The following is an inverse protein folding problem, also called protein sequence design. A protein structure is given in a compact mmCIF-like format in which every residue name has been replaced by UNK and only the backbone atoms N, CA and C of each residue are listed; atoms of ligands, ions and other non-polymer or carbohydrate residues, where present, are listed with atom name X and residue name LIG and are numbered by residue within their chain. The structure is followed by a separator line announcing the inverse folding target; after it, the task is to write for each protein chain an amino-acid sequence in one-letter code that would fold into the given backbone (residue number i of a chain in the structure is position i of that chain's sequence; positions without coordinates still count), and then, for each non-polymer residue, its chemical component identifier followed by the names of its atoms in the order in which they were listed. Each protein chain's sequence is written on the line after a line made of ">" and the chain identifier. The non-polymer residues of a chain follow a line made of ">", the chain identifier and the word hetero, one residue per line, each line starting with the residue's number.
data_IF_690747674236
#
_entry.id   IF_690747674236
#
_cell.length_a   1.000
_cell.length_b   1.000
_cell.length_c   1.000
_cell.angle_alpha   90.00
_cell.angle_beta   90.00
_cell.angle_gamma   90.00
#
_symmetry.space_group_name_H-M   'P 1'
#
loop_
_entity.id
_entity.type
_entity.pdbx_description
1 polymer ?
#
# COMPACT_ATOMS: atom_id res chain seq x y z
N UNK A 1 -9.96 12.98 -2.15
CA UNK A 1 -8.64 13.48 -2.00
C UNK A 1 -8.60 14.94 -1.85
N UNK A 2 -7.30 14.99 -0.77
CA UNK A 2 -6.91 16.48 -0.36
C UNK A 2 -5.83 17.20 -1.38
N UNK A 3 -5.00 16.43 -1.93
CA UNK A 3 -3.84 16.66 -2.99
C UNK A 3 -2.61 17.15 -2.49
N UNK A 4 -2.41 16.82 -1.27
CA UNK A 4 -1.43 17.42 -0.50
C UNK A 4 0.00 16.77 -0.79
N UNK A 5 -0.22 15.45 -1.25
CA UNK A 5 0.84 14.54 -1.99
C UNK A 5 0.97 14.11 -3.10
N UNK A 6 -0.28 14.54 -4.16
CA UNK A 6 -0.42 14.22 -5.29
C UNK A 6 -0.88 15.04 -6.15
N UNK A 7 -1.22 14.92 -7.73
CA UNK A 7 -1.96 15.54 -8.68
C UNK A 7 -3.30 14.68 -9.21
N UNK A 8 -4.04 15.63 -9.28
CA UNK A 8 -5.55 15.01 -9.87
C UNK A 8 -5.46 14.95 -11.42
N UNK A 9 -3.87 15.08 -11.96
CA UNK A 9 -3.61 15.13 -13.38
C UNK A 9 -3.91 12.69 -13.72
N UNK A 10 -3.78 12.19 -12.11
CA UNK A 10 -3.81 10.88 -12.36
C UNK A 10 -5.34 10.71 -13.10
N UNK A 11 -6.31 11.51 -13.00
CA UNK A 11 -7.98 11.16 -13.48
C UNK A 11 -7.97 11.54 -14.94
N UNK A 12 -6.84 11.90 -15.70
CA UNK A 12 -6.90 12.06 -17.32
C UNK A 12 -6.55 10.74 -17.31
N UNK A 13 -5.25 10.12 -17.00
CA UNK A 13 -4.87 8.47 -17.08
C UNK A 13 -6.03 7.46 -17.21
N UNK A 14 -6.98 7.82 -15.88
CA UNK A 14 -7.86 6.67 -15.58
C UNK A 14 -8.86 7.27 -17.19
N UNK A 15 -9.44 7.85 -17.02
CA UNK A 15 -10.25 8.24 -18.25
C UNK A 15 -9.72 7.92 -19.79
N UNK A 16 -8.72 7.77 -19.75
CA UNK A 16 -8.29 7.74 -20.95
C UNK A 16 -8.35 5.97 -21.33
N UNK A 17 -7.59 5.40 -19.89
CA UNK A 17 -7.36 3.81 -19.70
C UNK A 17 -8.64 3.09 -19.71
N UNK A 18 -10.08 3.92 -19.59
CA UNK A 18 -11.41 3.25 -19.14
C UNK A 18 -12.24 3.58 -19.65
N UNK A 19 -11.81 4.92 -20.69
CA UNK A 19 -13.20 5.67 -21.19
C UNK A 19 -14.23 6.19 -20.12
N UNK A 20 -13.70 6.25 -18.75
CA UNK A 20 -15.07 6.68 -17.44
C UNK A 20 -14.16 7.68 -16.63
N UNK A 21 -14.49 8.91 -16.53
CA UNK A 21 -14.27 9.87 -15.54
C UNK A 21 -14.49 9.80 -14.01
N UNK A 22 -14.21 8.85 -12.74
CA UNK A 22 -14.47 9.17 -11.52
C UNK A 22 -14.89 10.53 -10.80
N UNK A 23 -15.62 10.45 -10.38
CA UNK A 23 -16.17 11.72 -9.49
C UNK A 23 -15.17 12.07 -9.10
N UNK A 24 -14.38 13.45 -8.83
CA UNK A 24 -13.76 13.89 -7.64
C UNK A 24 -14.10 14.54 -6.95
N UNK A 25 -13.46 14.72 -5.69
CA UNK A 25 -14.05 15.90 -4.62
C UNK A 25 -12.28 16.32 -4.12
N UNK A 26 -11.90 17.40 -4.37
CA UNK A 26 -11.19 17.81 -3.83
C UNK A 26 -11.04 18.49 -2.29
N UNK A 27 -11.62 17.30 -1.07
CA UNK A 27 -11.51 17.08 -0.03
C UNK A 27 -10.59 16.66 0.91
N UNK A 28 -10.82 17.28 2.50
CA UNK A 28 -10.06 17.25 3.16
C UNK A 28 -10.74 15.82 4.37
N UNK A 29 -10.87 14.50 4.29
CA UNK A 29 -11.13 13.47 5.29
C UNK A 29 -10.93 14.08 6.51
N UNK A 30 -9.39 14.79 7.06
CA UNK A 30 -9.05 15.11 8.32
C UNK A 30 -10.67 16.42 9.21
N UNK A 31 -11.37 16.86 8.29
CA UNK A 31 -12.78 17.57 8.45
C UNK A 31 -13.76 16.47 8.82
N UNK A 32 -14.16 16.84 10.58
CA UNK A 32 -15.49 15.45 10.16
C UNK A 32 -16.30 15.87 9.79
N UNK A 33 -17.09 17.18 9.19
CA UNK A 33 -17.85 16.93 8.46
C UNK A 33 -17.92 16.18 6.37
N UNK A 34 -16.76 16.36 6.47
CA UNK A 34 -16.20 16.23 4.68
C UNK A 34 -17.08 14.60 4.79
N UNK A 35 -16.77 13.28 5.43
CA UNK A 35 -17.17 12.30 5.31
C UNK A 35 -19.00 12.42 5.27
N UNK A 36 -19.68 13.28 6.03
CA UNK A 36 -21.07 13.49 6.01
C UNK A 36 -21.59 14.42 4.92
N UNK A 37 -21.00 15.20 4.26
CA UNK A 37 -21.27 15.62 3.41
C UNK A 37 -21.16 14.64 2.03
N UNK A 38 -20.10 14.08 1.39
CA UNK A 38 -19.97 13.26 0.66
C UNK A 38 -21.01 12.24 1.08
N UNK A 39 -21.83 11.31 2.26
CA UNK A 39 -22.69 10.42 1.85
C UNK A 39 -23.86 10.84 2.21
N UNK A 40 -23.96 12.32 2.36
CA UNK A 40 -25.40 13.22 2.08
C UNK A 40 -25.94 13.50 0.43
N UNK A 41 -24.39 13.56 -0.11
CA UNK A 41 -24.45 13.52 -1.70
C UNK A 41 -24.67 12.42 -2.52
N UNK A 42 -24.31 11.41 -1.71
CA UNK A 42 -24.27 9.76 -2.58
C UNK A 42 -24.57 8.93 -1.50
N UNK A 43 -25.90 8.77 -1.36
CA UNK A 43 -26.78 7.96 -0.43
C UNK A 43 -26.66 6.41 -0.92
N UNK A 44 -26.77 6.55 -1.75
CA UNK A 44 -26.34 4.68 -2.88
C UNK A 44 -24.93 4.30 -2.64
N UNK A 45 -24.03 4.90 -2.01
CA UNK A 45 -22.73 3.92 -1.46
C UNK A 45 -22.94 2.66 -0.79
N UNK A 46 -22.11 1.86 -1.18
CA UNK A 46 -23.01 0.63 -0.78
C UNK A 46 -20.94 -0.08 0.01
N UNK A 47 -19.89 0.27 -0.60
CA UNK A 47 -18.87 0.03 -0.45
C UNK A 47 -17.82 1.34 -0.33
N UNK A 48 -16.37 1.20 0.16
CA UNK A 48 -15.37 2.00 0.62
C UNK A 48 -14.47 1.27 0.72
N UNK A 49 -13.38 1.72 0.21
CA UNK A 49 -12.06 1.44 0.12
C UNK A 49 -11.21 2.55 0.98
N UNK A 50 -10.91 2.26 1.72
CA UNK A 50 -10.43 3.52 2.33
C UNK A 50 -8.50 3.52 2.71
N UNK A 51 -7.81 4.29 0.97
CA UNK A 51 -6.48 4.56 1.06
C UNK A 51 -6.06 5.66 1.55
N UNK A 52 -7.43 6.81 2.36
CA UNK A 52 -6.54 8.05 3.02
C UNK A 52 -5.26 8.15 3.94
N UNK A 53 -4.46 8.04 3.92
CA UNK A 53 -3.47 7.86 4.84
C UNK A 53 -1.89 8.39 4.50
N UNK A 54 -1.43 9.21 5.22
CA UNK A 54 0.11 9.41 4.95
C UNK A 54 1.24 7.92 5.26
N UNK A 55 2.23 7.83 4.64
CA UNK A 55 2.65 6.24 4.36
C UNK A 55 3.99 5.81 4.30
N UNK A 56 4.49 7.51 4.63
CA UNK A 56 5.93 7.07 4.51
C UNK A 56 6.30 7.15 6.07
N UNK A 57 7.36 5.54 6.00
CA UNK A 57 7.80 5.43 7.58
C UNK A 57 8.60 6.06 7.80
N UNK A 58 9.68 6.49 7.35
CA UNK A 58 11.17 7.70 7.85
C UNK A 58 10.39 8.51 8.50
N UNK A 59 9.41 9.75 7.44
CA UNK A 59 8.51 10.65 7.84
C UNK A 59 8.01 10.95 9.34
N UNK A 60 7.04 9.72 9.24
CA UNK A 60 6.48 9.33 10.32
C UNK A 60 7.06 9.44 11.86
N UNK A 61 8.37 8.92 11.73
CA UNK A 61 9.62 9.28 13.05
C UNK A 61 9.61 10.40 13.17
N UNK A 62 9.82 11.32 12.03
CA UNK A 62 9.86 13.03 12.17
C UNK A 62 8.73 13.50 12.64
N UNK A 63 7.42 13.19 12.35
CA UNK A 63 6.40 13.90 12.27
C UNK A 63 5.41 12.80 12.95
N UNK A 64 5.13 11.97 14.14
CA UNK A 64 4.43 11.18 14.29
C UNK A 64 3.05 12.07 14.70
N UNK A 65 3.19 13.15 15.27
CA UNK A 65 1.65 13.73 15.46
C UNK A 65 0.87 13.68 14.50
N UNK A 66 1.58 14.31 13.48
CA UNK A 66 0.95 14.62 11.98
C UNK A 66 0.05 13.36 11.32
N UNK A 67 1.01 11.92 11.78
CA UNK A 67 0.45 10.62 11.54
C UNK A 67 -0.40 9.86 11.49
N UNK A 68 -0.26 9.91 13.33
CA UNK A 68 -1.92 9.68 14.53
C UNK A 68 -2.76 10.92 13.57
N UNK A 69 -3.08 11.98 13.59
CA UNK A 69 -3.94 13.31 13.27
C UNK A 69 -4.48 12.56 11.88
N UNK A 70 -3.59 12.39 10.90
CA UNK A 70 -4.01 12.52 10.14
C UNK A 70 -4.90 10.89 9.43
N UNK A 71 -4.19 9.89 10.09
CA UNK A 71 -4.83 8.54 9.74
C UNK A 71 -5.58 8.18 10.32
N UNK A 72 -5.79 8.70 12.01
CA UNK A 72 -7.10 7.97 12.59
C UNK A 72 -7.88 8.90 12.39
N UNK A 73 -7.50 10.31 12.69
CA UNK A 73 -9.27 10.82 12.52
C UNK A 73 -9.70 10.65 11.30
N UNK A 74 -9.44 10.46 10.13
CA UNK A 74 -9.85 9.91 8.83
C UNK A 74 -10.85 8.94 8.68
N UNK A 75 -9.99 7.76 9.25
CA UNK A 75 -11.07 6.71 9.48
C UNK A 75 -12.11 6.89 10.25
N UNK A 76 -11.53 7.52 11.77
CA UNK A 76 -12.79 7.44 12.72
C UNK A 76 -14.03 8.15 11.87
N UNK A 77 -13.94 9.41 11.23
CA UNK A 77 -14.80 10.36 10.63
C UNK A 77 -15.42 9.29 9.63
N UNK A 78 -14.72 8.78 8.90
CA UNK A 78 -15.00 8.15 7.79
C UNK A 78 -16.65 6.72 8.50
N UNK A 79 -15.90 6.17 9.29
CA UNK A 79 -16.53 5.28 10.28
C UNK A 79 -18.31 5.84 10.89
N UNK A 80 -17.88 6.84 11.06
CA UNK A 80 -19.16 7.43 11.91
C UNK A 80 -20.18 7.56 10.89
N UNK A 81 -20.18 8.04 9.38
CA UNK A 81 -21.06 8.08 8.64
C UNK A 81 -21.11 6.22 7.77
N UNK A 82 -20.30 5.61 8.01
CA UNK A 82 -20.48 3.99 7.68
C UNK A 82 -21.35 3.27 8.32
N UNK A 83 -21.07 3.43 9.46
CA UNK A 83 -21.66 2.59 10.89
C UNK A 83 -23.24 2.76 10.28
N UNK A 84 -23.65 3.79 9.65
CA UNK A 84 -25.48 4.20 10.12
C UNK A 84 -25.96 3.17 8.86
N UNK A 85 -25.65 2.75 8.08
CA UNK A 85 -26.20 1.73 6.87
C UNK A 85 -24.89 0.43 6.36
N UNK A 86 -25.16 -0.28 6.12
CA UNK A 86 -24.75 -1.57 5.71
C UNK A 86 -24.18 -1.61 4.58
N UNK A 87 -22.12 -0.81 5.11
CA UNK A 87 -21.78 -0.64 4.06
C UNK A 87 -20.50 -2.00 4.12
N UNK A 88 -19.97 -2.27 3.13
CA UNK A 88 -18.88 -2.94 2.85
C UNK A 88 -17.89 -1.75 2.74
N UNK A 89 -16.88 -2.37 4.27
CA UNK A 89 -15.68 -1.72 3.82
C UNK A 89 -14.23 -2.38 3.79
N UNK A 90 -13.39 -1.68 3.22
CA UNK A 90 -11.88 -2.38 3.19
C UNK A 90 -11.00 -1.44 3.30
N UNK A 91 -9.96 -1.89 4.31
CA UNK A 91 -9.48 -1.22 5.01
C UNK A 91 -7.86 -1.06 4.31
N UNK A 92 -6.88 -0.57 3.92
CA UNK A 92 -5.92 -0.12 3.72
C UNK A 92 -4.92 -0.35 4.45
N UNK A 93 -4.80 -1.80 5.23
CA UNK A 93 -3.68 -2.10 6.36
C UNK A 93 -2.05 -2.08 5.58
N UNK A 94 -1.33 -2.79 6.38
CA UNK A 94 0.14 -2.87 6.14
C UNK A 94 0.34 -3.77 6.91
N UNK A 95 1.73 -4.80 6.05
CA UNK A 95 2.48 -5.57 6.88
C UNK A 95 3.58 -4.86 8.05
N UNK A 96 3.55 -3.62 8.31
CA UNK A 96 4.20 -3.62 8.56
C UNK A 96 3.13 -3.68 10.54
N UNK A 97 1.77 -3.87 10.91
CA UNK A 97 1.54 -4.44 11.67
C UNK A 97 2.07 -5.54 12.31
N UNK A 98 2.81 -5.94 11.72
CA UNK A 98 3.48 -7.20 12.23
C UNK A 98 4.80 -6.79 13.33
N UNK A 99 5.01 -5.84 13.35
CA UNK A 99 6.21 -5.60 13.49
C UNK A 99 7.24 -6.05 13.19
N UNK A 100 8.75 -6.44 14.20
CA UNK A 100 9.08 -7.58 13.81
C UNK A 100 9.27 -8.73 14.07
N UNK A 101 8.76 -9.16 13.20
CA UNK A 101 7.61 -10.87 12.78
C UNK A 101 9.11 -11.62 13.08
N UNK A 102 8.64 -13.04 13.85
CA UNK A 102 9.14 -13.75 14.69
C UNK A 102 9.24 -14.49 13.30
N UNK A 103 8.71 -15.31 12.42
CA UNK A 103 8.85 -16.37 11.53
C UNK A 103 8.24 -16.27 10.31
N UNK A 104 8.60 -16.28 9.25
CA UNK A 104 8.73 -16.13 7.67
C UNK A 104 8.37 -17.22 7.11
N UNK A 105 7.48 -17.38 5.72
CA UNK A 105 6.84 -16.35 5.36
C UNK A 105 5.68 -15.92 6.50
N UNK A 106 5.42 -14.49 6.78
CA UNK A 106 4.55 -13.94 7.57
C UNK A 106 2.76 -14.46 7.56
N UNK A 107 2.22 -15.20 8.43
CA UNK A 107 0.83 -15.50 8.35
C UNK A 107 0.09 -14.28 8.94
N UNK A 108 -1.70 -14.58 8.69
CA UNK A 108 -2.22 -13.70 9.20
C UNK A 108 -2.75 -13.80 10.59
N UNK A 109 -1.91 -15.05 11.35
CA UNK A 109 -2.11 -15.54 13.10
C UNK A 109 -0.84 -15.17 13.61
N UNK A 110 0.11 -14.59 12.55
CA UNK A 110 1.66 -13.70 13.44
C UNK A 110 1.44 -12.63 14.42
N UNK A 111 1.70 -13.17 15.81
CA UNK A 111 1.51 -11.93 16.73
C UNK A 111 1.73 -10.33 15.88
N UNK A 112 0.93 -9.65 16.06
CA UNK A 112 0.98 -7.98 16.19
C UNK A 112 1.81 -7.69 17.76
N UNK A 113 3.20 -7.45 16.81
CA UNK A 113 4.35 -7.21 17.82
C UNK A 113 4.36 -5.40 17.97
N UNK A 114 4.91 -4.82 18.27
CA UNK A 114 5.16 -3.67 18.76
C UNK A 114 5.62 -2.95 17.36
N UNK A 115 5.06 -2.10 16.67
CA UNK A 115 4.96 -1.54 15.19
C UNK A 115 6.10 -0.64 15.62
N UNK A 116 7.30 -0.78 14.10
CA UNK A 116 8.30 -0.25 14.51
C UNK A 116 8.49 1.14 14.05
N UNK A 117 7.20 1.76 13.52
CA UNK A 117 7.05 3.02 13.30
C UNK A 117 5.85 3.78 13.58
N UNK A 118 5.73 5.22 13.79
CA UNK A 118 4.36 5.65 14.03
C UNK A 118 3.31 5.35 13.11
N UNK A 119 4.30 5.37 11.89
CA UNK A 119 3.14 5.02 10.78
C UNK A 119 2.12 3.09 10.83
N UNK A 120 3.39 2.47 10.95
CA UNK A 120 2.93 1.53 11.35
C UNK A 120 2.09 1.02 12.41
N UNK A 121 2.40 2.04 13.64
CA UNK A 121 0.94 1.71 14.90
C UNK A 121 0.13 1.99 14.66
N UNK A 122 -0.17 3.36 13.53
CA UNK A 122 -1.81 3.89 12.92
C UNK A 122 -2.34 3.20 12.44
N UNK A 123 -1.74 1.74 11.71
CA UNK A 123 -2.08 0.54 10.85
C UNK A 123 -2.63 -0.26 11.91
N UNK A 124 -1.84 -0.59 13.34
CA UNK A 124 -2.32 -1.04 14.15
C UNK A 124 -3.72 -0.76 14.96
N UNK A 125 -3.16 0.47 15.38
CA UNK A 125 -4.65 1.33 16.27
C UNK A 125 -5.77 1.17 14.94
N UNK A 126 -5.56 1.67 13.74
CA UNK A 126 -6.85 1.40 12.59
C UNK A 126 -7.38 0.17 12.46
N UNK A 127 -6.60 -1.17 12.66
CA UNK A 127 -7.03 -2.33 13.05
C UNK A 127 -7.80 -2.53 14.00
N UNK A 128 -7.71 -1.97 15.77
CA UNK A 128 -8.29 -2.51 16.35
C UNK A 128 -9.31 -1.38 16.67
N UNK A 129 -9.59 -0.07 16.30
CA UNK A 129 -11.00 0.72 16.03
C UNK A 129 -12.22 0.00 15.33
N UNK A 130 -11.27 -0.63 14.07
CA UNK A 130 -12.54 -1.60 13.54
C UNK A 130 -12.83 -2.71 13.92
N UNK A 131 -12.32 -3.51 14.77
CA UNK A 131 -12.29 -4.64 15.09
C UNK A 131 -13.37 -3.99 16.18
N UNK A 132 -13.61 -3.19 17.26
CA UNK A 132 -14.07 -2.93 18.50
C UNK A 132 -15.90 -1.76 17.47
N UNK A 133 -15.80 -1.16 16.28
CA UNK A 133 -16.47 -0.94 15.40
C UNK A 133 -17.24 -2.38 15.20
N UNK A 134 -17.11 -3.12 14.80
CA UNK A 134 -17.55 -4.55 14.10
C UNK A 134 -18.05 -5.20 15.00
N UNK A 135 -17.81 -5.29 16.34
CA UNK A 135 -18.86 -5.68 17.41
C UNK A 135 -19.95 -4.68 17.99
N UNK A 136 -19.57 -3.72 18.01
CA UNK A 136 -20.94 -2.34 18.37
C UNK A 136 -21.19 -2.29 17.36
N UNK A 137 -21.12 -2.46 16.14
CA UNK A 137 -22.02 -2.74 15.12
C UNK A 137 -22.18 -3.72 14.01
N UNK A 138 -22.94 -4.67 14.39
CA UNK A 138 -23.30 -6.10 14.03
C UNK A 138 -23.58 -6.26 12.28
N UNK A 139 -23.80 -5.16 11.95
CA UNK A 139 -24.01 -5.29 10.28
C UNK A 139 -22.41 -4.52 9.55
N UNK A 140 -21.71 -4.15 9.83
CA UNK A 140 -20.43 -3.55 9.47
C UNK A 140 -19.81 -4.82 9.32
N UNK A 141 -19.32 -4.74 8.14
CA UNK A 141 -18.61 -5.97 7.47
C UNK A 141 -17.22 -5.53 6.82
N UNK A 142 -15.64 -5.71 7.58
CA UNK A 142 -14.77 -5.32 7.08
C UNK A 142 -13.62 -6.37 6.64
N UNK A 143 -13.06 -5.71 5.88
CA UNK A 143 -11.51 -6.25 5.25
C UNK A 143 -10.45 -5.51 5.13
N UNK A 144 -9.60 -6.15 6.13
CA UNK A 144 -8.11 -5.11 5.87
C UNK A 144 -7.37 -6.21 5.42
N UNK A 145 -6.81 -5.61 4.21
CA UNK A 145 -5.80 -6.08 3.47
C UNK A 145 -4.35 -5.44 4.00
N UNK A 146 -3.70 -6.66 4.67
CA UNK A 146 -2.06 -6.22 4.84
C UNK A 146 -1.32 -6.39 3.66
N UNK A 147 -0.87 -5.45 3.29
CA UNK A 147 0.13 -5.72 1.50
C UNK A 147 1.20 -5.21 1.99
N UNK A 148 2.26 -6.16 1.23
CA UNK A 148 3.78 -5.72 1.28
C UNK A 148 4.37 -4.19 0.52
N UNK A 149 4.85 -4.67 -0.30
CA UNK A 149 5.71 -3.38 -0.40
C UNK A 149 4.85 -3.29 -2.41
N UNK A 150 3.81 -2.57 -2.32
CA UNK A 150 3.41 -2.22 -4.10
C UNK A 150 4.79 -1.74 -4.87
N UNK A 151 4.62 -2.25 -5.82
CA UNK A 151 5.60 -1.33 -7.05
C UNK A 151 4.92 -1.68 -8.67
N UNK A 152 5.71 -0.86 -9.25
CA UNK A 152 5.21 -1.38 -10.72
C UNK A 152 4.30 -0.20 -11.16
N UNK A 153 3.57 -0.31 -12.43
CA UNK A 153 2.48 1.08 -13.03
C UNK A 153 1.50 0.30 -13.76
N UNK A 154 0.54 1.16 -14.27
CA UNK A 154 -0.47 0.47 -15.03
C UNK A 154 0.08 0.15 -16.35
N UNK A 155 -0.18 -0.89 -17.35
CA UNK A 155 0.81 -1.05 -18.52
C UNK A 155 0.88 -0.41 -19.41
N UNK A 156 -0.11 0.27 -19.62
CA UNK A 156 -0.40 1.86 -20.60
C UNK A 156 0.48 2.74 -19.88
N UNK A 157 1.76 3.14 -18.98
CA UNK A 157 2.22 4.05 -18.74
C UNK A 157 1.68 5.24 -18.48
N UNK A 158 0.05 5.64 -18.27
CA UNK A 158 -0.84 6.33 -17.86
C UNK A 158 -0.74 6.95 -16.79
N UNK A 159 -0.54 5.83 -15.91
CA UNK A 159 -0.72 5.99 -14.14
C UNK A 159 0.05 5.15 -13.43
N UNK A 160 0.64 5.81 -12.43
CA UNK A 160 1.89 5.13 -11.78
C UNK A 160 2.38 5.95 -10.92
N UNK A 161 3.18 5.45 -9.63
CA UNK A 161 3.67 6.16 -8.67
C UNK A 161 4.10 7.29 -8.81
N UNK A 162 3.71 8.78 -8.19
CA UNK A 162 4.03 9.98 -8.48
C UNK A 162 4.58 10.61 -7.41
N UNK A 163 6.02 10.47 -6.49
CA UNK A 163 6.26 11.18 -5.57
C UNK A 163 6.81 12.44 -5.74
N UNK A 164 6.00 13.42 -5.09
CA UNK A 164 6.38 14.60 -5.29
C UNK A 164 7.21 15.14 -4.43
N UNK A 165 8.86 15.37 -4.87
CA UNK A 165 9.98 16.16 -4.24
C UNK A 165 11.09 14.79 -4.17
N UNK A 166 11.34 13.87 -2.95
CA UNK A 166 12.49 12.59 -2.81
C UNK A 166 11.40 11.86 -2.66
N UNK A 167 11.71 10.71 -3.68
CA UNK A 167 10.92 9.22 -3.42
C UNK A 167 11.34 8.57 -2.06
N UNK A 168 10.27 8.08 -1.54
CA UNK A 168 10.82 7.45 -0.16
C UNK A 168 10.64 5.92 -0.42
N UNK A 169 9.95 5.35 -1.07
CA UNK A 169 9.91 4.26 -1.81
C UNK A 169 11.53 3.77 -2.71
N UNK A 170 11.85 2.76 -2.70
CA UNK A 170 13.24 1.78 -3.18
C UNK A 170 12.71 1.88 -5.23
N UNK A 171 11.42 1.86 -5.24
CA UNK A 171 11.39 1.45 -7.28
C UNK A 171 11.21 2.89 -7.70
N UNK A 172 10.55 4.20 -7.33
CA UNK A 172 10.85 5.48 -7.62
C UNK A 172 12.29 6.21 -8.05
N UNK A 173 12.95 5.64 -6.81
CA UNK A 173 14.41 6.00 -6.34
C UNK A 173 15.21 5.46 -7.43
N UNK A 174 14.82 4.22 -7.58
CA UNK A 174 15.87 3.06 -8.75
C UNK A 174 15.53 4.16 -9.87
N UNK A 175 14.07 4.06 -10.41
CA UNK A 175 13.93 4.24 -11.89
C UNK A 175 14.08 5.84 -12.16
N UNK A 176 14.20 7.10 -11.11
CA UNK A 176 14.51 8.43 -11.04
C UNK A 176 16.23 8.20 -11.56
N UNK A 177 16.88 7.64 -10.62
CA UNK A 177 18.11 7.21 -11.02
C UNK A 177 18.68 6.39 -12.36
N UNK A 178 17.95 5.87 -12.83
CA UNK A 178 17.92 5.51 -13.83
C UNK A 178 17.95 6.30 -15.67
N UNK A 179 16.88 7.35 -15.07
CA UNK A 179 16.53 8.15 -16.04
C UNK A 179 17.82 9.91 -15.84
N UNK A 180 18.59 9.14 -15.12
CA UNK A 180 19.38 10.51 -14.59
C UNK A 180 19.04 12.11 -13.34
N UNK A 181 17.92 11.76 -13.21
CA UNK A 181 17.25 12.66 -12.40
C UNK A 181 17.90 12.57 -10.91
N UNK A 182 18.32 11.43 -10.52
CA UNK A 182 19.30 11.23 -9.41
C UNK A 182 20.51 10.79 -10.24
N UNK A 183 21.75 11.22 -8.92
CA UNK A 183 23.22 10.61 -8.89
C UNK A 183 23.57 9.25 -9.27
N UNK A 184 22.98 8.82 -8.05
CA UNK A 184 22.82 7.09 -7.39
C UNK A 184 22.11 6.73 -6.57
N UNK A 185 21.89 6.13 -6.51
CA UNK A 185 21.10 5.22 -5.23
C UNK A 185 21.86 5.20 -3.97
N UNK A 186 21.21 5.39 -3.08
CA UNK A 186 21.78 4.61 -1.63
C UNK A 186 21.16 3.35 -0.93
N UNK A 187 21.75 2.08 -1.42
CA UNK A 187 21.62 0.68 -0.55
C UNK A 187 21.76 0.98 1.09
N UNK A 188 20.86 1.16 1.84
CA UNK A 188 20.72 0.82 3.29
C UNK A 188 21.29 -0.61 4.09
N UNK A 189 22.85 -0.36 4.45
CA UNK A 189 22.83 -2.29 4.71
C UNK A 189 23.79 -2.79 3.66
N UNK A 190 24.46 -3.82 4.43
CA UNK A 190 25.16 -4.61 3.55
C UNK A 190 25.69 -6.15 3.94
N UNK A 191 25.64 -5.78 5.50
CA UNK A 191 25.66 -7.08 6.59
C UNK A 191 24.74 -7.39 7.45
N UNK A 192 23.68 -7.66 6.49
CA UNK A 192 22.44 -8.36 7.18
C UNK A 192 22.47 -9.80 6.76
N UNK A 193 21.86 -10.50 7.66
CA UNK A 193 22.10 -11.89 7.51
C UNK A 193 20.89 -12.46 6.69
N UNK A 194 21.26 -12.15 5.30
CA UNK A 194 20.21 -12.41 3.72
C UNK A 194 21.16 -12.77 2.97
N UNK A 195 21.41 -13.42 1.86
CA UNK A 195 22.10 -14.16 0.75
C UNK A 195 23.20 -12.93 0.35
N UNK A 196 22.90 -11.97 0.36
CA UNK A 196 23.52 -10.99 -0.42
C UNK A 196 23.76 -9.85 0.51
N UNK A 197 23.06 -9.69 2.04
CA UNK A 197 23.28 -8.49 3.03
C UNK A 197 22.38 -7.59 3.03
N UNK A 198 21.54 -7.62 2.14
CA UNK A 198 20.30 -6.39 1.86
C UNK A 198 19.48 -6.79 2.24
N UNK A 199 18.39 -5.79 3.02
CA UNK A 199 17.14 -6.32 3.19
C UNK A 199 16.21 -7.13 2.10
N UNK A 200 15.40 -8.11 2.96
CA UNK A 200 14.51 -8.51 1.88
C UNK A 200 13.01 -8.20 2.15
N UNK A 201 12.43 -8.10 0.87
CA UNK A 201 10.97 -7.21 0.81
C UNK A 201 10.20 -8.18 0.11
N UNK A 202 8.83 -8.28 -0.09
CA UNK A 202 8.05 -8.62 -0.80
C UNK A 202 7.33 -7.44 -1.49
N UNK A 203 7.28 -7.84 -2.56
CA UNK A 203 7.61 -6.93 -3.92
C UNK A 203 6.25 -6.59 -4.57
N UNK A 204 4.98 -6.39 -4.34
CA UNK A 204 3.22 -6.49 -5.43
C UNK A 204 3.65 -5.75 -6.37
N UNK A 205 2.98 -6.18 -7.50
CA UNK A 205 2.79 -5.76 -8.64
C UNK A 205 1.25 -4.69 -8.39
N UNK A 206 1.64 -3.27 -8.39
CA UNK A 206 0.20 -2.50 -8.16
C UNK A 206 -0.91 -2.72 -8.57
N UNK A 207 -1.04 -3.77 -9.91
CA UNK A 207 -2.53 -4.23 -11.18
C UNK A 207 -2.79 -5.31 -9.52
N UNK A 208 -1.97 -6.13 -9.40
CA UNK A 208 -2.22 -7.46 -8.66
C UNK A 208 -3.12 -6.92 -7.14
N UNK A 209 -2.70 -5.85 -6.78
CA UNK A 209 -2.97 -5.30 -5.54
C UNK A 209 -4.12 -4.74 -5.55
N UNK A 210 -4.67 -4.16 -6.57
CA UNK A 210 -6.04 -3.57 -7.09
C UNK A 210 -6.58 -4.63 -7.12
N UNK A 211 -6.20 -5.60 -7.80
CA UNK A 211 -7.37 -6.78 -7.93
C UNK A 211 -7.45 -7.67 -6.84
N UNK A 212 -6.65 -7.48 -5.61
CA UNK A 212 -6.98 -7.73 -4.37
C UNK A 212 -7.77 -7.46 -3.74
N UNK A 213 -8.13 -5.74 -3.69
CA UNK A 213 -9.04 -5.35 -3.11
C UNK A 213 -10.24 -5.36 -4.15
N UNK A 214 -10.63 -5.12 -5.24
CA UNK A 214 -11.49 -5.93 -5.93
C UNK A 214 -12.61 -7.35 -5.52
N UNK A 215 -11.67 -8.28 -5.21
CA UNK A 215 -11.49 -9.65 -4.94
C UNK A 215 -12.20 -9.62 -3.14
N UNK A 216 -11.76 -8.74 -2.60
CA UNK A 216 -12.17 -8.60 -1.02
C UNK A 216 -13.15 -7.53 -1.39
N UNK A 217 -13.79 -6.78 -1.84
CA UNK A 217 -15.02 -5.93 -2.20
C UNK A 217 -16.40 -6.77 -2.59
N UNK A 218 -15.72 -7.80 -3.94
CA UNK A 218 -16.76 -8.84 -3.93
C UNK A 218 -17.20 -9.66 -2.99
N UNK A 219 -16.31 -10.22 -2.01
CA UNK A 219 -16.25 -11.10 -1.16
C UNK A 219 -17.32 -10.34 0.06
N UNK A 220 -17.42 -9.18 0.53
CA UNK A 220 -18.10 -8.52 1.32
C UNK A 220 -19.35 -8.13 0.68
N UNK A 221 -19.56 -7.62 -0.76
CA UNK A 221 -21.00 -7.70 -1.25
C UNK A 221 -21.79 -8.59 -1.30
N UNK A 222 -20.73 -10.00 -1.74
CA UNK A 222 -21.54 -11.02 -1.71
C UNK A 222 -22.07 -11.48 -0.10
N UNK A 223 -22.21 -11.32 0.97
CA UNK A 223 -21.77 -11.38 2.13
C UNK A 223 -21.53 -12.75 2.23
N UNK A 224 -20.42 -13.24 1.41
CA UNK A 224 -19.14 -14.36 2.20
C UNK A 224 -18.57 -14.04 3.46
N UNK A 225 -18.52 -13.59 3.97
CA UNK A 225 -17.18 -13.25 4.76
C UNK A 225 -17.95 -14.28 6.13
N UNK A 226 -16.75 -15.27 6.67
CA UNK A 226 -17.20 -15.87 7.63
C UNK A 226 -17.18 -15.04 9.20
N UNK A 227 -16.52 -13.62 9.15
CA UNK A 227 -16.67 -13.12 10.37
C UNK A 227 -16.67 -11.52 9.78
N UNK A 228 -16.68 -10.61 11.10
CA UNK A 228 -17.77 -9.27 11.05
C UNK A 228 -16.39 -8.70 10.47
N UNK A 229 -14.83 -9.16 10.88
CA UNK A 229 -13.74 -8.37 10.86
C UNK A 229 -12.85 -9.61 10.03
N UNK A 230 -12.34 -9.39 9.03
CA UNK A 230 -11.37 -10.47 8.25
C UNK A 230 -10.38 -9.85 7.70
N UNK A 231 -8.85 -10.24 7.85
CA UNK A 231 -7.61 -10.00 7.29
C UNK A 231 -6.72 -11.17 6.81
N UNK A 232 -6.50 -10.54 5.72
CA UNK A 232 -5.86 -10.88 4.57
C UNK A 232 -4.36 -10.80 4.53
N UNK A 233 -3.12 -11.36 4.03
CA UNK A 233 -2.16 -10.83 3.80
C UNK A 233 -2.02 -10.90 1.88
N UNK A 234 -1.26 -9.80 1.73
CA UNK A 234 -1.62 -9.08 -0.07
C UNK A 234 -0.19 -9.15 -0.03
N UNK A 235 0.38 -10.13 -0.65
CA UNK A 235 2.14 -9.97 -1.31
C UNK A 235 1.88 -11.34 -2.73
N UNK A 236 3.16 -11.68 -2.92
CA UNK A 236 3.54 -12.47 -3.98
C UNK A 236 4.00 -13.55 -3.35
N UNK A 237 4.20 -13.91 -1.96
CA UNK A 237 4.86 -15.20 -1.26
C UNK A 237 6.13 -15.16 -1.34
N UNK A 238 7.14 -14.36 -2.08
CA UNK A 238 8.58 -13.91 -2.30
C UNK A 238 8.80 -13.13 -1.90
N UNK A 239 10.20 -13.01 -0.79
CA UNK A 239 10.85 -12.04 -0.68
C UNK A 239 11.91 -12.11 -1.82
N UNK A 240 12.24 -10.33 -2.19
CA UNK A 240 13.48 -10.05 -2.83
C UNK A 240 14.36 -9.53 -2.04
N UNK A 241 15.21 -9.10 -2.70
CA UNK A 241 16.25 -8.55 -1.89
C UNK A 241 16.64 -6.90 -2.52
N UNK A 242 17.41 -6.09 -1.59
CA UNK A 242 17.19 -4.79 -2.96
C UNK A 242 18.40 -4.69 -3.92
N UNK A 243 19.34 -5.67 -3.71
CA UNK A 243 20.27 -5.85 -4.79
C UNK A 243 19.46 -6.50 -5.98
N UNK A 244 18.85 -7.63 -5.58
CA UNK A 244 17.75 -8.70 -6.53
C UNK A 244 16.95 -6.99 -7.26
N UNK A 245 16.36 -6.13 -6.91
CA UNK A 245 15.16 -5.47 -7.02
C UNK A 245 16.26 -4.62 -8.61
N UNK A 246 17.48 -4.22 -7.67
CA UNK A 246 18.40 -3.60 -8.55
C UNK A 246 18.78 -4.46 -10.15
N UNK A 247 19.24 -5.79 -9.82
CA UNK A 247 19.50 -6.60 -11.02
C UNK A 247 18.14 -6.80 -11.75
N UNK A 248 17.05 -6.52 -11.30
CA UNK A 248 15.59 -6.57 -12.34
C UNK A 248 15.41 -5.34 -13.08
N UNK A 249 16.19 -4.20 -12.20
CA UNK A 249 15.80 -2.76 -12.85
C UNK A 249 17.21 -3.18 -13.96
N UNK A 250 18.12 -3.69 -13.97
CA UNK A 250 19.03 -3.53 -14.89
C UNK A 250 18.83 -4.29 -16.01
N UNK A 251 18.69 -5.83 -15.99
CA UNK A 251 17.66 -6.17 -16.49
C UNK A 251 16.61 -5.84 -17.95
N UNK A 252 15.68 -5.27 -16.77
CA UNK A 252 14.22 -4.73 -18.15
C UNK A 252 14.51 -3.02 -18.37
N UNK A 253 15.69 -2.78 -18.20
CA UNK A 253 16.59 -0.87 -19.15
C UNK A 253 17.07 -1.61 -19.74
N UNK A 254 18.00 -2.34 -19.49
CA UNK A 254 19.55 -2.50 -20.34
C UNK A 254 20.30 -1.29 -19.78
N UNK A 255 20.65 -0.74 -18.77
CA UNK A 255 21.19 0.02 -18.33
C UNK A 255 21.60 -0.26 -16.70
N UNK A 256 22.98 0.13 -16.97
CA UNK A 256 23.80 0.01 -15.48
C UNK A 256 23.21 0.56 -14.21
N UNK A 257 22.78 0.55 -13.02
CA UNK A 257 22.22 1.58 -12.10
C UNK A 257 23.34 1.65 -11.05
N UNK A 258 23.76 3.11 -11.03
CA UNK A 258 24.97 3.43 -10.08
C UNK A 258 24.27 3.66 -8.25
N UNK A 259 24.79 2.76 -7.81
CA UNK A 259 24.58 2.92 -6.27
C UNK A 259 26.11 2.55 -5.42
N UNK A 260 25.36 3.23 -3.95
CA UNK A 260 26.62 3.02 -2.89
C UNK A 260 26.09 2.21 -1.69
N UNK A 261 26.81 1.72 -1.11
CA UNK A 261 26.19 1.25 0.54
C UNK A 261 26.16 2.67 1.21
N UNK A 262 25.28 2.51 2.12
CA UNK A 262 24.97 3.55 3.24
C UNK A 262 24.55 2.72 4.54
N UNK A 263 24.98 3.33 5.54
CA UNK A 263 24.51 2.19 7.35
C UNK A 263 23.16 2.39 7.37
N UNK A 264 22.69 0.87 7.74
CA UNK A 264 21.22 0.80 8.32
C UNK A 264 20.67 1.75 8.32
N UNK A 265 19.31 2.03 7.98
CA UNK A 265 18.09 2.73 8.62
C UNK A 265 17.50 1.84 10.07
N UNK A 266 17.28 3.08 10.88
CA UNK A 266 16.96 3.00 12.18
C UNK A 266 15.46 2.28 11.23
N UNK A 267 14.47 1.54 12.38
CA UNK A 267 13.62 0.67 12.19
C UNK A 267 13.61 -0.50 10.73
N UNK A 268 14.32 -0.57 10.15
CA UNK A 268 14.45 -1.38 9.21
C UNK A 268 14.80 -2.84 9.28
N UNK A 269 13.93 -3.84 9.10
CA UNK A 269 13.43 -5.29 9.27
C UNK A 269 14.70 -6.08 8.44
N UNK A 270 15.24 -7.19 8.58
CA UNK A 270 16.17 -7.84 7.85
C UNK A 270 15.18 -8.39 6.52
N UNK A 271 14.12 -9.04 6.97
CA UNK A 271 13.24 -9.58 5.77
C UNK A 271 11.70 -9.62 6.41
N UNK A 272 11.14 -9.08 5.11
CA UNK A 272 9.50 -9.32 5.46
C UNK A 272 8.60 -9.81 4.40
N UNK A 273 7.74 -11.19 4.18
CA UNK A 273 7.64 -11.72 3.06
C UNK A 273 5.72 -12.43 3.40
N UNK A 274 4.73 -12.51 2.65
CA UNK A 274 3.80 -12.60 2.82
C UNK A 274 4.04 -14.54 2.86
N UNK A 275 3.26 -15.10 4.00
CA UNK A 275 2.06 -16.13 3.69
C UNK A 275 0.91 -15.55 2.79
N UNK A 276 0.78 -16.14 1.70
CA UNK A 276 -0.26 -15.61 0.67
C UNK A 276 -1.59 -16.69 0.38
N UNK A 277 -1.44 -17.86 1.34
CA UNK A 277 -2.43 -19.07 1.38
C UNK A 277 -3.84 -18.76 1.69
N UNK A 278 -4.04 -17.65 2.46
CA UNK A 278 -5.35 -17.67 2.99
C UNK A 278 -6.19 -16.48 1.97
N UNK A 279 -5.36 -15.66 1.14
CA UNK A 279 -5.84 -14.87 0.20
C UNK A 279 -6.19 -15.65 -1.12
N UNK A 280 -5.39 -16.40 -1.40
CA UNK A 280 -5.72 -17.66 -2.52
C UNK A 280 -7.14 -18.76 -2.07
N UNK A 281 -6.73 -18.93 -1.26
CA UNK A 281 -8.04 -19.92 -0.79
C UNK A 281 -9.37 -19.60 -0.64
N UNK A 282 -9.56 -18.31 0.11
CA UNK A 282 -10.66 -17.55 0.73
C UNK A 282 -11.10 -16.29 -0.21
N UNK A 283 -10.29 -15.62 -0.64
CA UNK A 283 -10.59 -14.28 -1.44
C UNK A 283 -9.87 -14.83 -3.17
N UNK A 284 -9.75 -16.52 -3.45
CA UNK A 284 -9.66 -16.42 -4.47
C UNK A 284 -8.64 -16.11 -5.55
N UNK A 285 -8.00 -14.80 -4.89
CA UNK A 285 -6.90 -14.51 -5.28
C UNK A 285 -5.21 -14.42 -5.26
N UNK A 286 -4.35 -14.43 -6.22
CA UNK A 286 -3.52 -14.30 -5.93
C UNK A 286 -1.97 -13.41 -6.74
N UNK A 287 -1.18 -13.16 -6.74
CA UNK A 287 0.09 -12.24 -7.15
C UNK A 287 0.33 -13.17 -8.93
N UNK A 288 0.23 -12.24 -9.88
CA UNK A 288 0.76 -12.67 -11.04
C UNK A 288 1.36 -12.23 -11.91
N UNK A 289 2.03 -11.15 -11.78
CA UNK A 289 3.08 -10.37 -11.93
C UNK A 289 4.41 -10.68 -11.51
N UNK A 290 5.89 -11.19 -12.09
CA UNK A 290 6.77 -11.08 -11.41
C UNK A 290 7.73 -9.68 -11.40
N UNK A 291 8.36 -9.79 -10.69
CA UNK A 291 9.63 -8.63 -10.06
C UNK A 291 10.04 -7.91 -11.42
N UNK A 292 10.67 -8.44 -12.29
CA UNK A 292 10.88 -8.29 -13.68
C UNK A 292 9.57 -7.60 -14.34
N UNK A 293 8.33 -8.06 -14.37
CA UNK A 293 7.23 -7.19 -15.08
C UNK A 293 6.68 -6.05 -14.33
N UNK A 294 7.09 -6.02 -12.86
CA UNK A 294 6.59 -4.63 -11.96
C UNK A 294 7.67 -3.80 -12.28
N UNK A 295 8.80 -4.21 -12.73
CA UNK A 295 10.17 -3.38 -12.71
C UNK A 295 10.10 -2.61 -13.81
N UNK A 296 9.59 -3.51 -14.65
CA UNK A 296 9.44 -2.95 -16.45
C UNK A 296 8.85 -1.93 -16.66
N UNK A 297 7.44 -2.40 -15.94
CA UNK A 297 6.28 -1.30 -15.86
C UNK A 297 6.43 0.04 -14.86
N UNK A 298 7.11 0.21 -14.15
CA UNK A 298 7.41 0.92 -13.02
C UNK A 298 8.64 1.61 -14.25
N UNK A 299 9.14 1.32 -14.82
CA UNK A 299 10.59 1.44 -15.77
C UNK A 299 9.85 2.35 -17.14
N UNK A 300 8.57 1.58 -17.63
CA UNK A 300 7.93 2.57 -18.59
C UNK A 300 6.87 3.59 -18.37
N UNK A 301 6.57 3.52 -16.86
CA UNK A 301 5.82 4.71 -16.27
C UNK A 301 7.17 5.78 -16.47
N UNK A 302 7.92 5.73 -15.30
CA UNK A 302 9.02 6.74 -15.39
C UNK A 302 9.83 7.45 -16.66
N UNK A 303 9.90 6.27 -17.92
CA UNK A 303 10.25 7.42 -19.25
C UNK A 303 8.92 7.89 -19.74
N UNK A 304 7.73 7.40 -19.36
CA UNK A 304 6.53 8.31 -20.25
C UNK A 304 6.67 9.68 -19.69
N UNK A 305 6.81 9.92 -18.22
CA UNK A 305 7.33 11.29 -17.61
C UNK A 305 8.81 11.98 -18.20
N UNK A 306 9.02 11.38 -18.96
CA UNK A 306 10.06 12.41 -19.60
C UNK A 306 9.75 12.82 -21.30
N UNK A 307 8.40 12.42 -21.58
CA UNK A 307 7.89 12.40 -23.16
C UNK A 307 6.94 13.48 -22.67
#
# INVERSE_FOLDING_TARGET
>A
DNLVNTSASVLDGITTITGKTPEFYPMDLRHPETASILFSKHPDINAVIHFAAFKAVGESVEKPLDYYQNNLNTLVYLLQEVVKQPIAFIFSSSCTVYGQALELPIEETAPVLKAMSPYGNTKQIGEEILQDSCLAYPHLKVTALRYFNPIGAHESALIGELPLGVPQNLVPFITQTGVGKRAQLSVFGNDYPTPDGTCIRDYIHVVDLAEAHMAAMNRLLNNAPTASFEVFNVGTGKGSSVLEVIKAYEKVSGRSLPFVFAPPRQGDVTAAYANTHKASTILGWQSRFSLEEAMASAWAWENKLLS
#
